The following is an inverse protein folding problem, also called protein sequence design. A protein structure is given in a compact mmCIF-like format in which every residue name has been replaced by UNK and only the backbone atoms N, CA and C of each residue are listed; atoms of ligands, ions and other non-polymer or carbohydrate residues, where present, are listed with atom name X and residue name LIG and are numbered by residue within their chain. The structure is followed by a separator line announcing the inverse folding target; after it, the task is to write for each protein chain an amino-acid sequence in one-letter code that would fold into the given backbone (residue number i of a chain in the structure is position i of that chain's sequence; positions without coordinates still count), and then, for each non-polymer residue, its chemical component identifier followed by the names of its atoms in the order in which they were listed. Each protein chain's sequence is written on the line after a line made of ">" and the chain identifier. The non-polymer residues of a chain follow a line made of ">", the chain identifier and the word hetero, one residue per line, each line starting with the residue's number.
data_IF_230795613368
#
_entry.id   IF_230795613368
#
_cell.length_a   1.000
_cell.length_b   1.000
_cell.length_c   1.000
_cell.angle_alpha   90.00
_cell.angle_beta   90.00
_cell.angle_gamma   90.00
#
_symmetry.space_group_name_H-M   'P 1'
#
loop_
_entity.id
_entity.type
_entity.pdbx_description
1 polymer ?
#
# COMPACT_ATOMS: atom_id res chain seq x y z
N UNK A 1 -11.83 6.25 -25.86
CA UNK A 1 -11.80 4.90 -25.75
C UNK A 1 -13.21 3.98 -25.29
N UNK A 2 -14.41 4.30 -25.31
CA UNK A 2 -15.51 3.66 -25.74
C UNK A 2 -15.53 2.09 -25.85
N UNK A 3 -14.50 2.17 -26.99
CA UNK A 3 -14.24 0.91 -27.76
C UNK A 3 -13.65 -0.20 -26.95
N UNK A 4 -13.16 0.02 -26.20
CA UNK A 4 -12.45 -0.96 -25.30
C UNK A 4 -13.52 -1.35 -24.39
N UNK A 5 -13.73 -2.82 -24.38
CA UNK A 5 -15.39 -3.58 -23.64
C UNK A 5 -14.13 -4.34 -23.00
N UNK A 6 -13.40 -5.12 -23.02
CA UNK A 6 -12.79 -5.56 -21.94
C UNK A 6 -11.17 -5.18 -21.96
N UNK A 7 -10.25 -4.55 -20.66
CA UNK A 7 -9.24 -3.99 -20.54
C UNK A 7 -8.82 -5.21 -20.43
N UNK A 8 -7.33 -5.20 -21.12
CA UNK A 8 -6.32 -6.72 -20.83
C UNK A 8 -5.51 -5.86 -19.93
N UNK A 9 -5.21 -4.38 -19.59
CA UNK A 9 -4.33 -4.33 -18.63
C UNK A 9 -4.65 -3.13 -17.92
N UNK A 10 -3.81 -2.28 -17.18
CA UNK A 10 -4.02 -1.21 -16.22
C UNK A 10 -4.16 0.08 -17.38
N UNK A 11 -3.40 0.19 -18.16
CA UNK A 11 -3.70 1.07 -19.06
C UNK A 11 -4.79 1.40 -19.71
N UNK A 12 -5.26 -0.11 -20.48
CA UNK A 12 -6.17 0.12 -21.38
C UNK A 12 -7.70 0.06 -20.41
N UNK A 13 -7.53 -0.07 -18.83
CA UNK A 13 -8.58 0.16 -17.90
C UNK A 13 -8.33 1.96 -17.59
N UNK A 14 -7.78 2.38 -17.54
CA UNK A 14 -7.33 3.64 -16.90
C UNK A 14 -8.02 4.52 -18.15
N UNK A 15 -7.70 4.01 -19.21
CA UNK A 15 -7.97 4.68 -20.69
C UNK A 15 -9.21 5.13 -20.96
N UNK A 16 -9.92 3.62 -20.65
CA UNK A 16 -11.80 3.63 -20.87
C UNK A 16 -12.00 4.41 -19.64
N UNK A 17 -11.38 4.51 -17.99
CA UNK A 17 -12.23 5.43 -17.02
C UNK A 17 -12.15 6.50 -17.09
N UNK A 18 -10.87 7.48 -17.27
CA UNK A 18 -10.46 8.68 -17.09
C UNK A 18 -10.13 9.48 -18.79
N UNK A 19 -9.71 8.69 -19.71
CA UNK A 19 -9.03 9.02 -21.02
C UNK A 19 -7.58 9.43 -20.87
N UNK A 20 -7.26 10.29 -22.07
CA UNK A 20 -5.87 10.34 -22.33
C UNK A 20 -4.85 10.98 -21.33
N UNK A 21 -5.93 12.17 -20.70
CA UNK A 21 -5.04 13.00 -20.62
C UNK A 21 -4.88 13.18 -18.95
N UNK A 22 -5.53 12.69 -18.15
CA UNK A 22 -5.77 11.94 -16.91
C UNK A 22 -5.02 10.80 -16.83
N UNK A 23 -5.10 10.08 -17.69
CA UNK A 23 -4.02 8.89 -17.36
C UNK A 23 -2.66 9.28 -17.50
N UNK A 24 -2.08 9.98 -18.47
CA UNK A 24 -0.44 10.41 -18.98
C UNK A 24 -0.33 11.05 -17.76
N UNK A 25 -1.28 12.64 -17.04
CA UNK A 25 -0.70 13.83 -16.22
C UNK A 25 -0.71 12.75 -14.88
N UNK A 26 -1.81 11.54 -14.27
CA UNK A 26 -2.06 11.63 -12.82
C UNK A 26 -1.36 10.07 -12.40
N UNK A 27 -1.68 9.22 -13.50
CA UNK A 27 -2.11 7.95 -13.27
C UNK A 27 -0.35 7.28 -13.68
N UNK A 28 -0.08 7.56 -14.76
CA UNK A 28 1.41 6.50 -15.74
C UNK A 28 2.02 6.43 -14.69
N UNK A 29 3.00 7.50 -14.48
CA UNK A 29 4.29 7.84 -14.15
C UNK A 29 4.20 7.22 -12.74
N UNK A 30 2.85 7.85 -11.74
CA UNK A 30 2.77 7.00 -10.29
C UNK A 30 3.06 5.77 -10.43
N UNK A 31 1.77 5.37 -11.72
CA UNK A 31 2.02 3.45 -11.03
C UNK A 31 3.17 3.00 -11.59
N UNK A 32 3.73 3.30 -12.68
CA UNK A 32 5.21 2.73 -13.20
C UNK A 32 6.37 2.69 -12.33
N UNK A 33 6.00 3.96 -11.35
CA UNK A 33 6.87 4.34 -10.01
C UNK A 33 6.72 3.45 -9.38
N UNK A 34 5.84 3.19 -8.77
CA UNK A 34 5.41 2.65 -7.59
C UNK A 34 5.31 0.68 -8.10
N UNK A 35 5.11 0.43 -8.95
CA UNK A 35 5.13 -1.33 -8.95
C UNK A 35 6.65 -1.75 -9.96
N UNK A 36 7.15 -0.49 -10.57
CA UNK A 36 8.50 -0.52 -10.95
C UNK A 36 8.28 -1.69 -12.58
N UNK A 37 7.19 -1.72 -13.06
CA UNK A 37 6.36 -2.10 -14.23
C UNK A 37 5.85 -1.32 -15.43
N UNK A 38 5.69 -1.11 -16.86
CA UNK A 38 4.58 -0.68 -17.69
C UNK A 38 3.44 -0.75 -17.44
N UNK A 39 2.31 0.34 -17.36
CA UNK A 39 1.15 0.18 -16.76
C UNK A 39 0.12 -1.17 -17.62
N UNK A 40 1.03 -1.41 -19.10
CA UNK A 40 0.64 -2.73 -19.89
C UNK A 40 0.87 -4.09 -19.90
N UNK A 41 1.94 -3.76 -18.29
CA UNK A 41 2.31 -5.02 -17.95
C UNK A 41 1.54 -5.37 -16.39
N UNK A 42 0.40 -4.19 -15.88
CA UNK A 42 -0.24 -4.42 -14.73
C UNK A 42 -1.39 -4.94 -15.10
N UNK A 43 -1.69 -5.68 -14.18
CA UNK A 43 -3.18 -6.17 -14.30
C UNK A 43 -4.27 -4.67 -14.42
N UNK A 44 -4.97 -4.81 -15.01
CA UNK A 44 -6.38 -3.77 -15.14
C UNK A 44 -7.20 -3.82 -13.68
N UNK A 45 -7.46 -4.64 -12.69
CA UNK A 45 -8.17 -4.40 -11.48
C UNK A 45 -7.44 -3.37 -10.30
N UNK A 46 -6.10 -3.31 -10.83
CA UNK A 46 -5.22 -2.05 -9.39
C UNK A 46 -6.16 -0.92 -9.79
N UNK A 47 -6.58 -0.77 -10.80
CA UNK A 47 -6.91 0.81 -11.43
C UNK A 47 -8.42 0.83 -10.82
N UNK A 48 -9.01 -0.34 -10.22
CA UNK A 48 -10.68 -0.38 -10.60
C UNK A 48 -10.44 0.26 -8.78
N UNK A 49 -9.94 0.28 -7.53
CA UNK A 49 -10.04 0.50 -6.37
C UNK A 49 -10.05 2.02 -6.40
N UNK A 50 -9.90 2.86 -7.64
CA UNK A 50 -9.83 4.52 -7.53
C UNK A 50 -11.43 5.03 -8.08
N UNK A 51 -11.56 5.52 -7.14
CA UNK A 51 -12.94 6.01 -7.52
C UNK A 51 -12.93 7.20 -8.61
N UNK A 52 -13.57 7.17 -9.71
CA UNK A 52 -13.59 8.14 -10.67
C UNK A 52 -14.94 8.48 -10.71
N UNK A 53 -15.03 9.98 -10.61
CA UNK A 53 -16.71 10.30 -10.41
C UNK A 53 -16.54 11.83 -11.58
N UNK A 54 -17.34 11.80 -11.86
CA UNK A 54 -17.86 13.35 -12.79
C UNK A 54 -18.73 14.21 -11.92
N UNK A 55 -18.99 14.20 -10.86
CA UNK A 55 -19.56 15.07 -9.48
C UNK A 55 -18.03 15.75 -8.46
N UNK A 56 -18.65 16.65 -8.47
CA UNK A 56 -18.11 17.12 -7.26
C UNK A 56 -18.44 16.59 -5.70
N UNK A 57 -17.08 15.57 -5.42
CA UNK A 57 -17.45 14.41 -4.03
C UNK A 57 -15.74 14.44 -3.95
N UNK A 58 -15.10 15.20 -2.39
CA UNK A 58 -13.70 14.98 -2.51
C UNK A 58 -13.37 13.56 -1.66
N UNK A 59 -14.56 13.30 -1.18
CA UNK A 59 -14.37 11.85 -0.52
C UNK A 59 -13.40 10.62 -1.20
N UNK A 60 -12.44 9.92 -0.97
CA UNK A 60 -12.05 9.18 -1.88
C UNK A 60 -12.57 7.85 -1.51
N UNK A 61 -13.08 7.65 -0.28
CA UNK A 61 -14.20 6.27 -0.41
C UNK A 61 -15.66 6.64 -0.54
N UNK A 62 -16.12 5.65 -0.71
CA UNK A 62 -17.72 5.75 -0.58
C UNK A 62 -18.48 5.70 0.94
N UNK A 63 -17.54 5.62 1.61
CA UNK A 63 -18.44 5.27 3.21
C UNK A 63 -18.68 6.32 3.42
N UNK A 64 -19.80 5.89 4.18
CA UNK A 64 -20.79 7.22 5.05
C UNK A 64 -19.84 8.02 6.08
N UNK A 65 -18.69 7.10 7.14
CA UNK A 65 -18.22 7.25 7.65
C UNK A 65 -16.34 7.11 7.62
N UNK A 66 -15.83 8.27 7.30
CA UNK A 66 -14.56 8.01 7.11
C UNK A 66 -13.69 9.15 8.29
N UNK A 67 -12.47 8.38 8.81
CA UNK A 67 -11.60 9.59 9.70
C UNK A 67 -10.44 8.22 9.83
N UNK A 68 -9.48 8.95 10.80
CA UNK A 68 -8.71 8.44 11.64
C UNK A 68 -9.03 9.01 12.87
N UNK A 69 -8.32 7.90 13.76
CA UNK A 69 -8.55 7.63 15.35
C UNK A 69 -7.61 9.08 15.97
N UNK A 70 -8.53 9.27 16.93
CA UNK A 70 -7.89 10.77 17.93
C UNK A 70 -7.01 10.06 18.53
N UNK A 71 -5.07 10.31 18.39
CA UNK A 71 -4.63 9.77 18.90
C UNK A 71 -3.49 8.74 18.41
N UNK A 72 -4.50 8.38 17.42
CA UNK A 72 -3.34 7.16 16.38
C UNK A 72 -3.96 5.64 16.21
N UNK A 73 -3.54 5.57 15.36
CA UNK A 73 -3.86 3.69 15.50
C UNK A 73 -3.60 2.96 16.24
N UNK A 74 -2.79 3.18 17.40
CA UNK A 74 -2.28 2.70 18.45
C UNK A 74 -3.48 2.60 19.84
N UNK A 75 -4.32 4.00 19.71
CA UNK A 75 -5.20 3.46 20.35
C UNK A 75 -6.48 2.53 19.98
N UNK A 76 -6.65 2.23 18.77
CA UNK A 76 -7.30 1.47 18.25
C UNK A 76 -7.39 0.01 18.44
N UNK A 77 -5.96 -0.30 18.44
CA UNK A 77 -5.63 -1.93 18.41
C UNK A 77 -5.25 -1.89 19.75
N UNK A 78 -4.72 -1.13 20.86
CA UNK A 78 -4.39 -1.64 22.04
C UNK A 78 -6.55 -1.65 22.47
N UNK A 79 -7.27 -0.93 21.95
CA UNK A 79 -8.77 -1.44 23.07
C UNK A 79 -8.93 -2.69 22.10
N UNK A 80 -8.72 -3.27 20.66
CA UNK A 80 -9.15 -4.17 20.23
C UNK A 80 -8.46 -5.67 20.77
N UNK A 81 -7.21 -5.16 21.21
CA UNK A 81 -6.29 -6.84 21.64
C UNK A 81 -6.47 -6.46 23.20
N UNK A 82 -7.30 -5.60 24.08
CA UNK A 82 -7.86 -5.63 25.35
C UNK A 82 -8.15 -7.05 25.89
N UNK A 83 -7.87 -7.63 26.99
CA UNK A 83 -8.10 -8.75 27.46
C UNK A 83 -7.28 -10.10 26.72
N UNK A 84 -6.41 -9.58 25.40
CA UNK A 84 -5.73 -10.69 24.61
C UNK A 84 -4.54 -11.29 25.03
N UNK A 85 -3.86 -12.15 24.94
CA UNK A 85 -2.60 -12.33 25.76
C UNK A 85 -1.54 -12.23 23.88
N UNK A 86 -0.77 -10.81 24.10
CA UNK A 86 0.30 -10.40 23.25
C UNK A 86 1.63 -10.39 23.34
N UNK A 87 2.50 -11.16 22.15
CA UNK A 87 3.39 -11.55 22.36
C UNK A 87 4.14 -10.97 21.40
N UNK A 88 4.95 -9.57 21.41
CA UNK A 88 5.44 -8.80 20.55
C UNK A 88 6.81 -9.70 20.27
N UNK A 89 7.70 -9.58 19.08
CA UNK A 89 9.08 -9.65 18.94
C UNK A 89 9.32 -11.00 19.08
N UNK A 90 8.19 -12.10 18.99
CA UNK A 90 8.33 -12.99 18.92
C UNK A 90 8.34 -14.04 17.36
N UNK A 91 8.77 -14.23 16.91
CA UNK A 91 9.06 -15.33 15.54
C UNK A 91 7.75 -16.45 15.39
N UNK A 92 7.14 -16.37 14.76
CA UNK A 92 6.77 -17.84 14.77
C UNK A 92 7.46 -18.95 14.58
N UNK A 93 7.90 -18.83 13.44
CA UNK A 93 8.56 -19.69 12.98
C UNK A 93 9.92 -20.30 14.00
N UNK A 94 10.38 -19.41 14.47
CA UNK A 94 11.32 -20.40 15.86
C UNK A 94 10.67 -21.04 16.99
N UNK A 95 9.20 -20.84 16.91
CA UNK A 95 8.63 -21.38 18.02
C UNK A 95 7.19 -21.69 17.67
N UNK A 96 7.39 -22.15 16.28
CA UNK A 96 6.12 -23.25 15.63
C UNK A 96 5.37 -24.16 16.35
N UNK A 97 6.13 -24.78 17.05
CA UNK A 97 5.05 -26.08 17.92
C UNK A 97 4.61 -25.83 18.94
N UNK A 98 5.38 -24.88 19.73
CA UNK A 98 5.06 -24.19 21.11
C UNK A 98 3.56 -23.20 20.50
N UNK A 99 3.64 -22.24 19.73
CA UNK A 99 2.51 -21.58 19.57
C UNK A 99 1.51 -22.21 18.98
N UNK A 100 1.79 -23.24 18.42
CA UNK A 100 0.79 -24.41 17.58
C UNK A 100 0.24 -24.81 18.87
N UNK A 101 0.75 -25.23 20.01
CA UNK A 101 0.61 -26.07 21.09
C UNK A 101 -0.74 -25.22 22.08
N UNK A 102 -0.84 -24.13 21.86
CA UNK A 102 -1.34 -23.08 22.61
C UNK A 102 -3.18 -22.46 22.06
N UNK A 103 -3.58 -23.38 21.19
CA UNK A 103 -4.57 -22.69 20.19
C UNK A 103 -5.18 -24.20 19.31
N UNK A 104 -6.30 -24.25 19.22
CA UNK A 104 -7.11 -25.09 18.39
C UNK A 104 -6.99 -24.93 16.78
N UNK A 105 -6.75 -23.24 16.89
CA UNK A 105 -7.00 -23.01 15.40
C UNK A 105 -5.60 -22.03 15.56
N UNK A 106 -4.63 -21.66 14.35
CA UNK A 106 -3.82 -20.98 13.99
C UNK A 106 -4.26 -19.90 12.48
N UNK A 107 -4.38 -18.56 12.79
CA UNK A 107 -4.51 -17.92 12.11
C UNK A 107 -3.17 -17.28 12.10
N UNK A 108 -2.38 -18.03 10.34
CA UNK A 108 -1.38 -17.22 10.13
C UNK A 108 -1.33 -16.42 9.12
N UNK A 109 -1.24 -14.59 9.55
CA UNK A 109 -1.43 -13.28 8.33
C UNK A 109 0.25 -12.61 7.49
N UNK A 110 1.15 -13.82 8.03
CA UNK A 110 2.35 -13.48 7.60
C UNK A 110 2.31 -13.73 5.53
N UNK A 111 3.39 -13.80 5.03
CA UNK A 111 3.69 -14.44 3.69
C UNK A 111 3.44 -15.80 3.50
N UNK A 112 2.77 -16.19 2.89
CA UNK A 112 2.08 -17.69 2.95
C UNK A 112 3.03 -18.27 2.17
N UNK A 113 3.48 -18.22 1.64
CA UNK A 113 4.50 -18.51 0.85
C UNK A 113 5.84 -18.84 1.73
N UNK A 114 6.02 -18.39 2.70
CA UNK A 114 7.32 -18.93 3.61
C UNK A 114 6.41 -19.93 4.60
N UNK A 115 5.28 -19.37 5.09
CA UNK A 115 4.36 -20.70 5.80
C UNK A 115 4.74 -21.95 5.58
N UNK A 116 4.52 -21.99 4.07
CA UNK A 116 5.20 -23.59 3.64
C UNK A 116 6.47 -23.85 2.97
N UNK A 117 7.42 -22.78 3.76
CA UNK A 117 8.84 -23.02 3.57
C UNK A 117 8.97 -22.54 1.67
N UNK A 118 8.47 -22.00 1.15
CA UNK A 118 8.68 -22.15 -0.56
C UNK A 118 8.54 -22.77 -1.15
N UNK A 119 7.69 -24.03 -0.50
CA UNK A 119 8.03 -25.35 -1.77
C UNK A 119 7.02 -25.48 -3.05
N UNK A 120 6.72 -24.29 -3.42
CA UNK A 120 6.12 -23.96 -4.38
C UNK A 120 6.59 -23.09 -5.16
N UNK A 121 7.37 -22.26 -5.05
CA UNK A 121 8.39 -21.06 -5.15
C UNK A 121 7.90 -19.62 -4.51
N UNK A 122 8.74 -18.64 -4.50
CA UNK A 122 8.64 -17.40 -3.84
C UNK A 122 7.54 -16.46 -4.47
N UNK A 123 6.61 -15.94 -3.99
CA UNK A 123 6.34 -15.22 -4.42
C UNK A 123 6.84 -13.75 -4.37
N UNK A 124 5.86 -12.57 -5.35
CA UNK A 124 6.99 -11.15 -5.64
C UNK A 124 6.63 -10.22 -4.82
N UNK A 125 6.86 -9.87 -4.00
CA UNK A 125 6.44 -8.20 -3.48
C UNK A 125 7.24 -6.93 -3.88
N UNK A 126 6.60 -5.82 -3.33
CA UNK A 126 7.00 -4.81 -3.76
C UNK A 126 7.86 -4.53 -2.20
N UNK A 127 8.88 -3.24 -1.70
CA UNK A 127 8.68 -2.84 -0.88
C UNK A 127 8.51 -1.33 -1.19
N UNK A 128 9.08 -0.63 0.57
CA UNK A 128 9.03 1.10 0.41
C UNK A 128 9.89 1.11 1.41
N UNK A 129 10.49 2.28 0.73
CA UNK A 129 11.56 2.85 1.88
C UNK A 129 11.50 4.35 2.14
N UNK A 130 11.21 5.17 3.47
CA UNK A 130 10.82 5.86 4.38
C UNK A 130 12.41 7.20 4.07
N UNK A 131 12.13 8.07 4.32
CA UNK A 131 12.99 9.10 4.53
C UNK A 131 12.94 10.28 5.02
N UNK A 132 12.77 10.29 6.49
CA UNK A 132 12.32 11.40 7.87
C UNK A 132 12.99 12.07 7.45
N UNK A 133 12.43 13.75 8.08
CA UNK A 133 13.20 14.24 7.59
C UNK A 133 12.61 15.70 8.92
N UNK A 134 13.62 16.10 9.62
CA UNK A 134 12.88 17.50 10.76
C UNK A 134 13.05 18.75 9.90
N UNK A 135 11.99 19.17 9.57
CA UNK A 135 12.24 21.21 9.12
C UNK A 135 11.95 22.01 10.20
N UNK A 136 12.86 22.82 10.28
CA UNK A 136 12.45 24.38 11.07
C UNK A 136 11.58 24.83 10.36
N UNK A 137 10.51 24.77 9.92
CA UNK A 137 9.35 25.10 9.31
C UNK A 137 7.90 24.77 10.08
N UNK A 138 6.88 25.87 10.25
CA UNK A 138 5.77 25.77 10.22
C UNK A 138 5.17 24.96 9.74
N UNK A 139 5.15 24.94 8.59
CA UNK A 139 4.45 24.06 7.44
C UNK A 139 5.23 24.39 6.41
N UNK A 140 5.41 22.91 5.43
CA UNK A 140 5.96 22.66 4.24
C UNK A 140 4.97 22.78 3.62
N UNK A 141 4.09 21.79 3.19
CA UNK A 141 3.21 21.50 2.09
C UNK A 141 1.85 21.81 2.09
N UNK A 142 1.27 22.20 3.61
CA UNK A 142 -0.05 22.77 3.88
C UNK A 142 -1.22 21.58 3.54
N UNK A 143 -0.69 20.39 3.52
CA UNK A 143 -1.95 19.04 3.22
C UNK A 143 -0.94 17.99 3.92
N UNK A 144 -1.56 16.98 4.38
CA UNK A 144 -0.71 15.49 5.20
C UNK A 144 -0.43 14.76 4.33
N UNK A 145 -0.73 14.48 2.46
CA UNK A 145 -0.15 14.17 1.88
C UNK A 145 0.07 14.87 0.63
N UNK A 146 0.73 14.38 -0.11
CA UNK A 146 0.67 15.15 -1.51
C UNK A 146 1.39 14.17 -2.50
N UNK A 147 0.92 13.41 -3.44
CA UNK A 147 1.56 12.68 -4.31
C UNK A 147 2.07 13.35 -5.68
N UNK A 148 3.60 13.13 -5.81
CA UNK A 148 4.42 13.16 -7.05
C UNK A 148 3.85 12.14 -8.34
N UNK A 149 3.25 12.16 -9.28
CA UNK A 149 2.65 11.97 -10.46
C UNK A 149 3.79 11.73 -11.65
N UNK A 150 4.65 12.70 -11.77
CA UNK A 150 5.67 12.08 -12.29
C UNK A 150 6.88 11.20 -12.27
N UNK A 151 7.35 10.61 -13.49
CA UNK A 151 8.15 9.63 -13.80
C UNK A 151 9.89 10.00 -13.31
N UNK A 152 9.83 11.16 -13.02
CA UNK A 152 11.26 11.83 -13.30
C UNK A 152 11.73 11.67 -11.70
N UNK A 153 10.07 12.16 -10.65
CA UNK A 153 10.75 12.57 -9.33
C UNK A 153 10.77 10.99 -8.69
N UNK A 154 11.43 10.66 -7.54
CA UNK A 154 12.56 9.46 -7.74
C UNK A 154 11.19 8.83 -6.48
N UNK A 155 10.23 9.96 -5.90
CA UNK A 155 9.71 9.49 -4.72
C UNK A 155 8.06 9.19 -5.29
N UNK A 156 6.76 8.70 -4.70
CA UNK A 156 5.86 8.71 -4.77
C UNK A 156 4.73 9.96 -4.23
N UNK A 157 5.32 9.93 -2.76
CA UNK A 157 4.71 11.04 -2.02
C UNK A 157 5.09 11.49 -1.20
N UNK A 158 4.82 12.67 -0.31
CA UNK A 158 5.63 13.13 0.88
C UNK A 158 4.57 13.35 1.82
N UNK A 159 4.99 12.86 3.03
CA UNK A 159 3.94 12.85 3.84
C UNK A 159 4.28 13.78 5.06
N UNK A 160 3.21 14.53 5.34
CA UNK A 160 3.46 15.56 6.78
C UNK A 160 2.75 15.63 7.64
N UNK A 161 3.33 14.88 9.03
CA UNK A 161 2.63 14.10 9.94
C UNK A 161 1.76 14.87 10.64
N UNK A 162 2.03 16.29 10.96
CA UNK A 162 1.23 16.85 11.44
C UNK A 162 -0.31 17.26 11.10
N UNK A 163 -0.19 17.27 10.15
CA UNK A 163 -1.54 17.83 9.56
C UNK A 163 -2.68 16.53 9.67
N UNK A 164 -2.49 15.08 9.61
CA UNK A 164 -3.67 14.15 10.40
C UNK A 164 -3.94 14.45 11.54
N UNK A 165 -3.20 15.41 12.90
CA UNK A 165 -3.75 15.81 13.91
C UNK A 165 -4.23 17.20 14.06
N UNK A 166 -4.12 17.63 13.22
CA UNK A 166 -4.26 19.84 13.13
C UNK A 166 -3.01 20.42 14.23
N UNK A 167 -1.38 19.60 14.34
CA UNK A 167 -1.02 19.95 14.67
C UNK A 167 -0.31 21.50 14.43
N UNK A 168 -0.16 22.45 15.62
CA UNK A 168 0.48 23.63 15.36
C UNK A 168 1.81 23.99 16.01
N UNK A 169 2.54 22.73 15.92
CA UNK A 169 4.23 22.80 16.37
C UNK A 169 4.83 23.91 15.32
N UNK A 170 5.93 24.76 16.02
CA UNK A 170 7.12 25.48 14.87
C UNK A 170 7.68 24.73 14.16
N UNK A 171 8.02 23.40 14.48
CA UNK A 171 8.76 22.36 13.57
C UNK A 171 7.81 21.53 13.05
N UNK A 172 8.07 20.90 11.93
CA UNK A 172 7.29 19.77 10.93
C UNK A 172 8.29 18.83 10.50
N UNK A 173 7.99 17.62 10.95
CA UNK A 173 8.35 16.19 9.95
C UNK A 173 7.91 15.69 8.94
N UNK A 174 8.08 16.21 7.93
CA UNK A 174 7.99 15.33 6.85
C UNK A 174 8.78 13.68 6.16
N UNK A 175 8.02 12.97 5.47
CA UNK A 175 8.34 11.44 5.27
C UNK A 175 8.24 11.87 3.71
N UNK A 176 9.46 11.58 2.95
CA UNK A 176 9.55 10.90 1.34
C UNK A 176 9.42 9.63 1.31
N UNK A 177 8.03 9.02 0.69
CA UNK A 177 8.10 7.61 0.09
C UNK A 177 8.52 7.00 -1.28
N UNK A 178 9.27 6.17 -1.26
CA UNK A 178 10.38 5.77 -2.35
C UNK A 178 9.55 4.89 -2.60
N UNK A 179 9.26 3.93 -3.80
CA UNK A 179 9.47 2.72 -4.25
C UNK A 179 10.59 1.89 -3.83
N UNK A 180 10.13 0.98 -3.69
CA UNK A 180 11.85 0.11 -3.56
C UNK A 180 11.19 -1.32 -4.04
N UNK A 181 12.50 -2.39 -4.83
CA UNK A 181 12.55 -3.72 -4.29
C UNK A 181 12.17 -4.28 -3.87
N UNK A 182 11.61 -5.53 -3.36
CA UNK A 182 11.51 -6.25 -2.08
C UNK A 182 13.08 -7.62 -2.34
N UNK A 183 13.23 -7.10 -0.93
CA UNK A 183 14.41 -8.36 -1.06
C UNK A 183 14.58 -9.24 0.22
N UNK A 184 14.80 -10.29 0.46
CA UNK A 184 14.82 -10.49 1.94
C UNK A 184 15.19 -9.39 2.76
N UNK A 185 14.60 -9.11 4.32
CA UNK A 185 15.05 -9.02 5.28
C UNK A 185 14.06 -7.38 4.77
N UNK A 186 13.67 -7.27 3.56
CA UNK A 186 13.05 -5.86 3.85
C UNK A 186 11.21 -6.16 4.23
N UNK A 187 10.65 -5.00 4.47
CA UNK A 187 8.70 -5.42 4.67
C UNK A 187 8.07 -5.65 3.19
N UNK A 188 7.36 -6.44 2.76
CA UNK A 188 6.90 -7.14 2.10
C UNK A 188 5.25 -6.05 1.70
N UNK A 189 5.55 -5.17 1.44
CA UNK A 189 4.46 -4.16 1.33
C UNK A 189 3.27 -4.40 0.27
N UNK A 190 3.49 -4.76 -1.10
CA UNK A 190 2.84 -5.01 -1.97
C UNK A 190 2.79 -6.36 -2.65
N UNK A 191 1.99 -7.05 -2.68
CA UNK A 191 1.82 -8.61 -3.12
C UNK A 191 2.03 -8.17 -4.95
N UNK A 192 2.92 -8.76 -5.29
CA UNK A 192 2.82 -8.37 -6.64
C UNK A 192 1.44 -9.78 -7.67
N UNK A 193 0.50 -9.08 -7.85
CA UNK A 193 -0.63 -10.23 -8.44
C UNK A 193 -0.45 -10.51 -10.31
N UNK A 194 0.82 -10.32 -10.49
CA UNK A 194 1.14 -10.88 -12.38
C UNK A 194 0.61 -12.27 -12.12
N UNK A 195 0.62 -12.71 -13.52
CA UNK A 195 -0.18 -14.04 -14.09
C UNK A 195 0.83 -14.71 -12.87
N UNK A 196 2.35 -14.99 -13.37
CA UNK A 196 3.21 -16.03 -12.69
C UNK A 196 2.71 -15.81 -11.29
N UNK A 197 2.24 -15.00 -10.25
CA UNK A 197 2.58 -14.78 -8.94
C UNK A 197 1.29 -15.55 -8.38
N UNK A 198 0.42 -15.30 -9.12
CA UNK A 198 -0.98 -15.80 -9.14
C UNK A 198 -0.80 -17.81 -9.42
N UNK A 199 -0.06 -18.07 -10.14
CA UNK A 199 -0.19 -19.04 -10.49
C UNK A 199 0.65 -19.99 -9.53
N UNK A 200 1.04 -19.34 -9.02
CA UNK A 200 2.34 -20.12 -7.89
C UNK A 200 1.22 -19.90 -6.46
N UNK A 201 0.75 -18.85 -6.26
CA UNK A 201 0.34 -18.70 -4.82
C UNK A 201 -1.63 -19.88 -5.39
N UNK A 202 -1.86 -19.94 -6.53
CA UNK A 202 -3.01 -20.90 -6.41
C UNK A 202 -2.24 -22.51 -6.12
N UNK A 203 -1.06 -22.68 -5.92
CA UNK A 203 -0.67 -24.11 -5.21
C UNK A 203 -0.65 -23.93 -3.71
N UNK A 204 -0.39 -22.60 -3.28
CA UNK A 204 -0.50 -22.71 -1.86
C UNK A 204 -1.83 -22.62 -1.17
N UNK A 205 -3.14 -22.62 -1.96
CA UNK A 205 -4.34 -22.77 -1.28
C UNK A 205 -5.06 -23.75 -1.83
#
# INVERSE_FOLDING_TARGET
>A
FAHITEPANLEEQALKLCGKDIYRCLIKGYTEKQWGRAATELPAFIIRRIPFRFVYDNNYFNDAYQGIPKGGYNVLIDALLEGIDVRPGTNYFEHREELNALADKVLFTGCIDEYFDFCCGRLEYRSLRFDHQLLDTEDFQGNAVVNYTEREVPYTRIIEHKHFEYGTQPVTVITYEYPDDFQPGKEPYYPVNDKRNTEIYQKYK
#
